data_IF_620165544466
#
_entry.id   IF_620165544466
#
_cell.length_a   1.000
_cell.length_b   1.000
_cell.length_c   1.000
_cell.angle_alpha   90.00
_cell.angle_beta   90.00
_cell.angle_gamma   90.00
#
_symmetry.space_group_name_H-M   'P 1'
#
loop_
_entity.id
_entity.type
_entity.pdbx_description
1 polymer ?
#
# COMPACT_ATOMS: atom_id res chain seq x y z
N UNK A 1 39.02 21.78 -30.36
CA UNK A 1 39.37 22.56 -28.90
C UNK A 1 40.82 21.72 -28.66
N UNK A 2 41.99 22.87 -28.08
CA UNK A 2 42.96 22.24 -28.06
C UNK A 2 43.31 21.94 -26.90
N UNK A 3 44.05 21.24 -26.52
CA UNK A 3 44.45 20.58 -25.42
C UNK A 3 45.33 21.66 -24.16
N UNK A 4 45.57 21.45 -23.36
CA UNK A 4 46.31 22.64 -22.27
C UNK A 4 47.92 21.90 -22.37
N UNK A 5 48.87 23.07 -22.41
CA UNK A 5 50.04 22.62 -22.44
C UNK A 5 50.80 21.90 -21.18
N UNK A 6 51.39 21.22 -21.17
CA UNK A 6 51.97 20.21 -20.59
C UNK A 6 50.99 18.54 -20.08
N UNK A 7 50.16 18.25 -20.66
CA UNK A 7 49.22 17.22 -20.19
C UNK A 7 49.74 15.89 -21.10
N UNK A 8 50.84 14.76 -20.39
CA UNK A 8 50.72 13.28 -20.85
C UNK A 8 49.96 12.93 -21.65
N UNK A 9 50.29 12.49 -22.72
CA UNK A 9 49.18 12.03 -23.50
C UNK A 9 48.62 10.23 -23.15
N UNK A 10 48.93 9.65 -22.40
CA UNK A 10 48.91 8.77 -21.07
C UNK A 10 47.41 9.08 -19.94
N UNK A 11 47.28 10.29 -19.78
CA UNK A 11 46.54 10.72 -18.85
C UNK A 11 45.23 11.06 -19.64
N UNK A 12 45.18 11.23 -21.21
CA UNK A 12 43.56 11.62 -21.99
C UNK A 12 43.06 10.45 -21.96
N UNK A 13 43.63 9.28 -22.57
CA UNK A 13 42.83 7.91 -23.04
C UNK A 13 42.09 7.48 -21.19
N UNK A 14 42.23 7.74 -20.09
CA UNK A 14 41.83 7.30 -18.82
C UNK A 14 40.58 8.27 -18.44
N UNK A 15 40.37 9.11 -19.17
CA UNK A 15 38.75 10.07 -18.79
C UNK A 15 37.91 9.46 -20.10
N UNK A 16 37.90 8.88 -21.11
CA UNK A 16 36.60 8.34 -21.71
C UNK A 16 36.63 6.83 -21.34
N UNK A 17 37.05 6.33 -20.19
CA UNK A 17 36.33 5.09 -19.69
C UNK A 17 35.82 4.98 -18.06
N UNK A 18 35.33 6.32 -17.95
CA UNK A 18 34.72 6.36 -16.80
C UNK A 18 33.09 6.79 -16.80
N UNK A 19 32.62 6.57 -17.67
CA UNK A 19 31.09 7.37 -17.92
C UNK A 19 30.13 6.18 -18.57
N UNK A 20 30.44 4.70 -18.59
CA UNK A 20 30.08 3.57 -19.15
C UNK A 20 28.85 3.09 -17.93
N UNK A 21 29.70 2.75 -16.87
CA UNK A 21 28.75 2.51 -15.58
C UNK A 21 28.19 3.62 -15.13
N UNK A 22 27.12 3.74 -15.00
CA UNK A 22 26.21 4.26 -14.55
C UNK A 22 25.29 2.84 -14.09
N UNK A 23 25.85 2.51 -13.20
CA UNK A 23 25.63 1.76 -12.34
C UNK A 23 23.42 1.34 -12.28
N UNK A 24 22.99 0.71 -12.74
CA UNK A 24 21.59 0.47 -12.19
C UNK A 24 21.65 -0.30 -11.07
N UNK A 25 21.41 0.53 -10.50
CA UNK A 25 21.40 -0.12 -8.57
C UNK A 25 20.11 -0.21 -9.09
N UNK A 26 19.93 -1.57 -8.30
CA UNK A 26 18.99 -2.36 -8.03
C UNK A 26 17.92 -1.67 -7.28
N UNK A 27 16.99 -1.34 -7.94
CA UNK A 27 15.72 -0.11 -7.27
C UNK A 27 15.23 -1.36 -6.23
N UNK A 28 15.82 -0.99 -4.55
CA UNK A 28 15.38 -1.48 -3.46
C UNK A 28 13.77 -1.87 -3.36
N UNK A 29 13.15 -3.11 -3.92
CA UNK A 29 11.88 -3.01 -3.76
C UNK A 29 11.14 -2.81 -2.60
N UNK A 30 10.33 -1.96 -2.75
CA UNK A 30 10.24 -1.76 -1.30
C UNK A 30 8.80 -2.52 -0.96
N UNK A 31 8.61 -3.04 0.45
CA UNK A 31 7.67 -4.05 0.93
C UNK A 31 5.90 -3.91 0.34
N UNK A 32 5.38 -2.25 -0.47
CA UNK A 32 4.97 -2.38 -1.09
C UNK A 32 4.59 -2.27 -2.75
N UNK A 33 5.86 -2.75 -3.49
CA UNK A 33 6.00 -3.56 -4.31
C UNK A 33 6.04 -5.02 -3.81
N UNK A 34 6.56 -5.26 -3.07
CA UNK A 34 6.69 -6.77 -2.52
C UNK A 34 4.75 -7.48 -2.10
N UNK A 35 4.39 -6.26 -1.84
CA UNK A 35 2.49 -6.96 -1.47
C UNK A 35 2.03 -6.17 -2.14
N UNK A 36 1.60 -5.89 -3.39
CA UNK A 36 0.80 -4.67 -3.95
C UNK A 36 -0.40 -4.88 -3.46
N UNK A 37 -1.07 -5.98 -3.30
CA UNK A 37 -2.41 -6.11 -2.83
C UNK A 37 -2.92 -5.98 -1.83
N UNK A 38 -1.92 -5.08 -0.91
CA UNK A 38 -2.15 -4.36 0.43
C UNK A 38 -2.47 -3.12 0.96
N UNK A 39 -1.29 -2.62 -0.54
CA UNK A 39 -1.09 -0.85 -0.67
C UNK A 39 -2.91 -0.07 -1.98
N UNK A 40 -2.77 1.03 -1.52
CA UNK A 40 -3.35 1.44 -2.82
C UNK A 40 -2.89 3.05 -2.93
N UNK A 41 -3.04 3.48 -4.10
CA UNK A 41 -2.07 4.36 -4.34
C UNK A 41 -3.81 6.04 -3.68
N UNK A 42 -3.06 6.65 -2.62
CA UNK A 42 -4.23 7.50 -2.09
C UNK A 42 -3.53 9.00 -2.90
N UNK A 43 -2.98 9.21 -3.98
CA UNK A 43 -2.69 10.19 -4.73
C UNK A 43 -2.93 11.64 -4.09
N UNK A 44 -1.88 11.53 -2.85
CA UNK A 44 -1.71 12.67 -2.25
C UNK A 44 -2.40 13.15 -1.11
N UNK A 45 -3.65 12.45 -0.90
CA UNK A 45 -5.03 12.80 0.13
C UNK A 45 -3.54 12.81 1.71
N UNK A 46 -3.95 13.65 2.06
CA UNK A 46 -3.62 13.87 3.68
C UNK A 46 -4.56 13.09 4.47
N UNK A 47 -6.23 12.77 4.73
CA UNK A 47 -6.84 11.76 4.85
C UNK A 47 -7.44 11.16 3.90
N UNK A 48 -7.74 10.05 5.00
CA UNK A 48 -9.01 8.73 3.78
C UNK A 48 -9.88 8.36 5.26
N UNK A 49 -11.20 8.33 4.79
CA UNK A 49 -12.16 7.84 5.50
C UNK A 49 -12.40 5.95 4.88
N UNK A 50 -13.60 5.45 5.99
CA UNK A 50 -13.65 4.36 5.92
C UNK A 50 -14.32 3.70 4.64
N UNK A 51 -15.05 4.43 4.32
CA UNK A 51 -15.99 4.39 3.40
C UNK A 51 -14.86 4.24 1.31
N UNK A 52 -14.06 5.67 1.79
CA UNK A 52 -13.19 5.68 0.43
C UNK A 52 -11.66 4.32 0.75
N UNK A 53 -11.67 3.83 1.71
CA UNK A 53 -10.90 2.90 2.15
C UNK A 53 -11.45 1.59 1.50
N UNK A 54 -12.84 1.50 1.86
CA UNK A 54 -13.78 0.34 0.68
C UNK A 54 -14.07 0.16 -0.62
N UNK A 55 -13.70 1.69 -1.14
CA UNK A 55 -13.74 1.55 -2.67
C UNK A 55 -12.30 1.59 -3.52
N UNK A 56 -11.33 2.14 -2.70
CA UNK A 56 -9.69 1.57 -3.02
C UNK A 56 -9.60 0.00 -3.19
N UNK A 57 -10.01 -0.59 -2.28
CA UNK A 57 -10.54 -2.03 -2.48
C UNK A 57 -11.26 -3.01 -3.48
N UNK A 58 -11.98 -2.20 -3.92
CA UNK A 58 -12.72 -2.77 -4.64
C UNK A 58 -13.72 -3.86 -3.77
N UNK A 59 -14.01 -3.79 -2.67
CA UNK A 59 -15.17 -4.63 -1.63
C UNK A 59 -16.42 -5.29 -2.06
N UNK A 60 -16.70 -5.95 -3.24
CA UNK A 60 -17.33 -6.80 -3.65
C UNK A 60 -18.27 -7.46 -2.72
N UNK A 61 -19.30 -6.95 -2.09
CA UNK A 61 -20.13 -7.76 -1.38
C UNK A 61 -21.61 -6.86 -1.50
N UNK A 62 -22.84 -7.12 -1.73
CA UNK A 62 -24.04 -6.06 -2.15
C UNK A 62 -24.85 -6.63 -1.27
N UNK A 63 -24.41 -7.53 -0.33
CA UNK A 63 -25.00 -7.35 0.90
C UNK A 63 -24.53 -6.46 2.26
N UNK A 64 -23.60 -5.81 2.34
CA UNK A 64 -23.28 -4.75 3.14
C UNK A 64 -22.55 -5.40 4.29
N UNK A 65 -22.21 -6.83 4.68
CA UNK A 65 -21.76 -7.02 5.71
C UNK A 65 -20.40 -7.11 6.23
N UNK A 66 -19.57 -7.17 4.41
CA UNK A 66 -18.39 -7.14 4.49
C UNK A 66 -17.90 -5.34 5.14
N UNK A 67 -18.60 -4.85 4.53
CA UNK A 67 -18.24 -3.22 5.01
C UNK A 67 -18.53 -2.96 6.66
N UNK A 68 -19.89 -3.68 6.69
CA UNK A 68 -20.53 -3.29 8.22
C UNK A 68 -19.45 -3.88 9.27
N UNK A 69 -19.03 -5.41 8.94
CA UNK A 69 -18.00 -6.01 9.64
C UNK A 69 -16.56 -4.88 9.48
N UNK A 70 -15.88 -4.91 8.42
CA UNK A 70 -14.59 -3.87 8.20
C UNK A 70 -14.66 -2.39 9.06
N UNK A 71 -16.06 -1.90 9.07
CA UNK A 71 -15.88 -0.30 10.14
C UNK A 71 -16.16 -0.60 11.51
N UNK A 72 -16.30 -1.98 11.90
CA UNK A 72 -16.57 -1.88 13.71
C UNK A 72 -14.90 -2.45 13.74
N UNK A 73 -14.67 -3.02 12.96
CA UNK A 73 -12.83 -3.03 13.31
C UNK A 73 -11.99 -2.19 13.62
N UNK A 74 -12.42 -1.16 12.06
CA UNK A 74 -11.62 0.07 11.74
C UNK A 74 -11.65 0.90 13.16
N UNK A 75 -12.97 0.92 13.90
CA UNK A 75 -12.96 1.73 14.77
C UNK A 75 -13.24 0.90 16.50
N UNK A 76 -12.99 -0.13 16.48
CA UNK A 76 -13.29 -0.99 17.59
C UNK A 76 -12.72 -0.29 18.97
N UNK A 77 -13.85 -0.01 20.11
CA UNK A 77 -13.32 0.86 21.41
C UNK A 77 -13.75 2.20 21.09
N UNK A 78 -13.50 3.02 20.11
CA UNK A 78 -12.98 4.23 19.74
C UNK A 78 -14.47 4.87 19.77
N UNK A 79 -15.62 4.03 19.71
CA UNK A 79 -16.76 4.60 18.74
C UNK A 79 -17.34 5.24 20.10
N UNK A 80 -18.39 6.54 19.22
CA UNK A 80 -19.25 7.15 20.67
C UNK A 80 -20.36 6.97 21.27
N UNK A 81 -20.51 5.00 21.10
CA UNK A 81 -21.48 4.20 21.54
C UNK A 81 -21.27 3.88 22.92
N UNK A 82 -20.37 3.94 23.19
CA UNK A 82 -20.13 3.79 25.04
C UNK A 82 -19.58 1.96 24.94
N UNK A 83 -19.47 1.23 23.49
CA UNK A 83 -19.59 -0.12 23.87
C UNK A 83 -17.58 -0.35 24.21
N UNK A 84 -17.73 -1.48 24.61
CA UNK A 84 -16.20 -1.97 25.09
C UNK A 84 -15.71 -2.60 23.10
N UNK A 85 -14.31 -2.78 23.13
CA UNK A 85 -13.89 -3.04 22.12
C UNK A 85 -13.99 -4.48 21.54
N UNK A 86 -14.52 -5.47 23.08
CA UNK A 86 -14.72 -6.69 22.65
C UNK A 86 -16.17 -6.55 22.38
N UNK A 87 -17.08 -5.77 22.56
CA UNK A 87 -18.43 -5.74 21.40
C UNK A 87 -18.40 -5.59 20.51
N UNK A 88 -17.69 -4.78 20.13
CA UNK A 88 -17.32 -4.21 19.03
C UNK A 88 -16.74 -5.61 17.90
N UNK A 89 -15.43 -6.14 18.69
CA UNK A 89 -15.29 -7.74 17.63
C UNK A 89 -16.44 -8.57 17.46
N UNK A 90 -17.13 -8.73 18.77
CA UNK A 90 -18.18 -9.65 18.19
C UNK A 90 -19.27 -9.51 17.56
N UNK A 91 -19.80 -7.85 17.25
CA UNK A 91 -20.25 -7.74 16.16
C UNK A 91 -20.27 -7.68 15.17
N UNK A 92 -19.15 -7.68 14.80
CA UNK A 92 -18.08 -7.80 13.66
C UNK A 92 -17.92 -9.11 13.31
N UNK A 93 -17.86 -9.78 14.29
CA UNK A 93 -17.78 -11.66 14.03
C UNK A 93 -19.43 -11.99 13.40
N UNK A 94 -20.19 -11.31 14.09
CA UNK A 94 -21.85 -12.10 14.29
C UNK A 94 -22.33 -11.36 12.41
N UNK A 95 -21.44 -10.04 12.03
CA UNK A 95 -22.14 -9.59 11.02
C UNK A 95 -21.02 -10.33 9.73
N UNK A 96 -20.16 -11.30 10.00
CA UNK A 96 -19.16 -11.95 9.04
C UNK A 96 -19.78 -13.23 8.91
N UNK A 97 -20.68 -14.06 10.35
CA UNK A 97 -21.32 -15.35 10.26
C UNK A 97 -22.50 -14.79 9.27
N UNK A 98 -23.11 -13.58 9.19
CA UNK A 98 -24.25 -13.27 8.35
C UNK A 98 -24.03 -13.44 7.14
N UNK A 99 -22.84 -12.82 6.52
CA UNK A 99 -22.50 -13.29 4.91
C UNK A 99 -21.72 -14.46 5.00
N UNK A 100 -21.38 -15.42 5.79
CA UNK A 100 -21.20 -16.87 5.50
C UNK A 100 -22.43 -17.55 4.70
N UNK A 101 -23.72 -17.58 6.08
CA UNK A 101 -25.00 -17.91 5.78
C UNK A 101 -25.26 -17.30 4.55
N UNK A 102 -25.24 -16.25 3.75
CA UNK A 102 -25.90 -15.77 2.92
C UNK A 102 -25.01 -16.25 1.39
N UNK A 103 -23.25 -16.54 1.64
CA UNK A 103 -22.64 -17.27 0.67
C UNK A 103 -22.19 -18.81 0.61
N UNK A 104 -22.55 -19.40 1.66
CA UNK A 104 -22.73 -20.79 1.99
C UNK A 104 -23.15 -21.72 0.57
N UNK A 105 -22.21 -22.30 0.09
CA UNK A 105 -22.13 -22.95 -1.16
C UNK A 105 -23.45 -23.87 -0.63
N UNK A 106 -24.38 -24.04 -1.91
CA UNK A 106 -25.64 -25.10 -1.82
C UNK A 106 -24.64 -26.48 -2.06
#
# INVERSE_FOLDING_TARGET
>A
MKAPPGASSKAWATRLFLFSQLTLQPTMTSIADKYPKYYKKTNGLQAIDVYAVHQLFDIQDPSGCIQHASKKLLLSGVRTGGKSAFDDIKEARDTLTRWLELNSPT
#
